data_IF_369661207605
#
_entry.id   IF_369661207605
#
_cell.length_a   1.000
_cell.length_b   1.000
_cell.length_c   1.000
_cell.angle_alpha   90.00
_cell.angle_beta   90.00
_cell.angle_gamma   90.00
#
_symmetry.space_group_name_H-M   'P 1'
#
loop_
_entity.id
_entity.type
_entity.pdbx_description
1 polymer ?
#
# COMPACT_ATOMS: atom_id res chain seq x y z
N UNK A 1 8.77 -5.11 0.66
CA UNK A 1 9.13 -6.39 1.73
C UNK A 1 8.89 -7.58 0.42
N UNK A 2 10.38 -8.08 0.39
CA UNK A 2 10.31 -9.32 -0.27
C UNK A 2 10.36 -11.01 -0.08
N UNK A 3 9.78 -10.79 1.44
CA UNK A 3 10.12 -11.89 2.03
C UNK A 3 8.74 -12.28 2.57
N UNK A 4 7.38 -12.36 2.23
CA UNK A 4 6.26 -13.12 2.64
C UNK A 4 5.92 -13.88 1.82
N UNK A 5 7.45 -14.20 0.52
CA UNK A 5 6.95 -15.67 -0.19
C UNK A 5 6.81 -16.82 0.77
N UNK A 6 7.40 -16.90 1.89
CA UNK A 6 7.34 -18.40 2.77
C UNK A 6 5.76 -18.24 3.42
N UNK A 7 5.14 -17.53 3.78
CA UNK A 7 3.84 -17.96 4.27
C UNK A 7 2.69 -17.30 4.20
N UNK A 8 1.71 -17.84 3.06
CA UNK A 8 0.43 -16.70 2.42
C UNK A 8 -0.34 -16.89 3.48
N UNK A 9 -0.87 -15.97 3.78
CA UNK A 9 -2.07 -15.27 3.88
C UNK A 9 -3.48 -15.90 3.82
N UNK A 10 -4.07 -16.80 4.78
CA UNK A 10 -5.11 -17.29 4.00
C UNK A 10 -6.59 -16.19 3.70
N UNK A 11 -7.36 -15.97 2.90
CA UNK A 11 -8.37 -15.60 2.68
C UNK A 11 -9.89 -16.02 2.73
N UNK A 12 -10.36 -15.60 3.90
CA UNK A 12 -11.75 -15.78 4.57
C UNK A 12 -13.19 -15.07 3.42
N UNK A 13 -13.57 -15.33 2.71
CA UNK A 13 -14.72 -15.18 1.84
C UNK A 13 -15.57 -14.21 2.49
N UNK A 14 -15.74 -13.09 1.79
CA UNK A 14 -16.29 -11.84 1.98
C UNK A 14 -15.21 -10.77 3.26
N UNK A 15 -14.60 -10.96 3.56
CA UNK A 15 -13.76 -10.89 5.20
C UNK A 15 -12.30 -9.71 4.52
N UNK A 16 -12.61 -8.55 4.85
CA UNK A 16 -11.39 -7.80 4.75
C UNK A 16 -10.19 -8.08 5.60
N UNK A 17 -8.93 -8.30 5.07
CA UNK A 17 -7.68 -9.09 5.85
C UNK A 17 -6.15 -8.25 4.93
N UNK A 18 -6.25 -7.59 6.40
CA UNK A 18 -4.59 -7.08 6.37
C UNK A 18 -3.89 -7.89 5.53
N UNK A 19 -3.02 -7.19 5.01
CA UNK A 19 -1.66 -7.69 4.44
C UNK A 19 -0.70 -7.69 5.42
N UNK A 20 -0.22 -8.75 5.74
CA UNK A 20 0.87 -8.33 6.39
C UNK A 20 2.21 -8.56 6.53
N UNK A 21 3.38 -8.07 6.67
CA UNK A 21 4.64 -8.73 6.61
C UNK A 21 4.87 -10.20 7.46
N UNK A 22 5.28 -10.71 7.02
CA UNK A 22 6.15 -11.93 8.20
C UNK A 22 7.37 -11.53 9.00
N UNK A 23 7.85 -10.85 8.56
CA UNK A 23 8.75 -10.10 9.29
C UNK A 23 10.54 -10.72 8.82
N UNK A 24 10.35 -11.93 7.75
CA UNK A 24 11.40 -12.37 7.23
C UNK A 24 12.42 -11.90 6.44
N UNK A 25 12.22 -10.81 5.99
CA UNK A 25 13.00 -9.64 5.32
C UNK A 25 13.49 -8.47 5.60
N UNK A 26 14.36 -8.07 4.76
CA UNK A 26 14.61 -6.57 5.39
C UNK A 26 13.39 -5.76 4.61
N UNK A 27 12.62 -5.26 5.60
CA UNK A 27 11.19 -4.05 5.84
C UNK A 27 11.50 -2.96 5.51
N UNK A 28 12.93 -2.33 5.01
CA UNK A 28 12.99 -0.78 4.71
C UNK A 28 14.46 -1.09 3.97
N UNK A 29 14.18 -0.83 2.57
CA UNK A 29 15.35 -0.60 1.68
C UNK A 29 15.11 1.06 1.90
N UNK A 30 16.24 2.05 2.73
CA UNK A 30 16.34 3.33 2.75
C UNK A 30 17.27 4.14 1.71
N UNK A 31 17.58 2.96 0.87
CA UNK A 31 19.10 3.67 -0.23
C UNK A 31 18.32 5.27 -0.71
N UNK A 32 17.47 4.82 -0.81
CA UNK A 32 16.73 6.00 -1.72
C UNK A 32 15.61 6.76 -1.08
N UNK A 33 15.80 6.59 0.30
CA UNK A 33 14.78 7.53 1.52
C UNK A 33 15.37 8.96 1.00
N UNK A 34 14.71 9.63 0.91
CA UNK A 34 14.90 10.82 0.92
C UNK A 34 15.06 11.80 2.46
N UNK A 35 16.66 12.85 2.80
CA UNK A 35 17.47 12.93 3.68
C UNK A 35 16.63 13.38 4.67
N UNK A 36 15.60 14.40 4.28
CA UNK A 36 14.43 15.06 5.67
C UNK A 36 13.50 14.07 6.14
N UNK A 37 13.45 12.73 5.39
CA UNK A 37 12.70 11.49 5.94
C UNK A 37 13.68 11.03 7.15
N UNK A 38 13.33 10.63 8.33
CA UNK A 38 14.08 10.56 9.63
C UNK A 38 13.56 9.42 9.66
N UNK A 39 12.16 9.22 10.26
CA UNK A 39 11.45 7.69 10.31
C UNK A 39 11.18 6.79 9.83
N UNK A 40 10.58 5.72 10.20
CA UNK A 40 10.76 4.70 9.04
C UNK A 40 9.21 4.73 8.30
N UNK A 41 9.23 4.56 7.19
CA UNK A 41 7.75 4.49 6.32
C UNK A 41 6.84 3.74 6.52
N UNK A 42 7.60 2.25 7.01
CA UNK A 42 6.72 0.60 7.58
C UNK A 42 7.06 0.99 8.88
N UNK A 43 5.67 0.30 9.54
CA UNK A 43 5.50 0.08 10.79
C UNK A 43 5.20 -1.60 10.88
N UNK A 44 6.55 -2.42 11.30
CA UNK A 44 7.00 -4.21 10.99
C UNK A 44 5.86 -4.54 12.72
N UNK A 45 5.11 -3.67 13.32
CA UNK A 45 4.47 -4.22 14.77
C UNK A 45 3.05 -4.11 14.53
N UNK A 46 2.42 -3.11 13.60
CA UNK A 46 1.07 -2.53 13.44
C UNK A 46 0.95 -2.99 12.29
N UNK A 47 2.01 -3.34 11.47
CA UNK A 47 1.87 -3.54 9.60
C UNK A 47 1.31 -2.52 8.90
N UNK A 48 1.53 -1.51 9.07
CA UNK A 48 0.74 -0.23 8.58
C UNK A 48 2.04 0.52 7.97
N UNK A 49 1.40 1.13 6.51
CA UNK A 49 2.84 2.62 6.35
C UNK A 49 2.48 3.87 6.78
N UNK A 50 3.39 4.13 7.32
CA UNK A 50 3.48 5.94 8.13
C UNK A 50 3.66 6.52 7.16
N UNK A 51 2.83 7.83 7.29
CA UNK A 51 3.28 9.14 6.77
C UNK A 51 3.04 10.21 7.38
N UNK A 52 3.03 10.02 8.74
CA UNK A 52 3.93 10.99 9.73
C UNK A 52 5.29 12.38 9.01
N UNK A 53 6.35 11.60 8.71
CA UNK A 53 7.18 12.25 8.29
C UNK A 53 6.81 13.16 6.87
N UNK A 54 6.13 12.24 6.33
CA UNK A 54 5.67 13.34 5.09
C UNK A 54 5.06 14.54 5.34
N UNK A 55 3.67 14.37 5.79
CA UNK A 55 2.97 15.25 6.18
C UNK A 55 1.84 15.62 5.42
N UNK A 56 0.77 16.90 6.02
CA UNK A 56 -0.04 17.52 4.97
C UNK A 56 0.01 17.97 4.27
N UNK A 57 -0.31 17.78 3.17
CA UNK A 57 -0.57 18.68 1.55
C UNK A 57 0.73 17.99 0.23
N UNK A 58 1.07 16.80 0.78
CA UNK A 58 1.77 16.10 0.04
C UNK A 58 0.88 14.52 -0.64
N UNK A 59 1.77 14.39 -2.27
CA UNK A 59 1.31 13.01 -2.60
C UNK A 59 1.76 12.13 -2.53
N UNK A 60 1.16 10.70 -1.86
CA UNK A 60 1.88 9.89 -1.86
C UNK A 60 1.90 8.95 -2.56
N UNK A 61 2.60 7.85 -3.48
CA UNK A 61 2.41 7.18 -4.20
C UNK A 61 3.04 5.80 -3.94
N UNK A 62 1.84 5.02 -3.95
CA UNK A 62 2.38 3.54 -3.59
C UNK A 62 2.17 2.38 -4.25
N UNK A 63 2.90 1.42 -4.84
CA UNK A 63 2.93 0.71 -5.18
C UNK A 63 2.59 -0.86 -4.35
N UNK A 64 1.89 -1.63 -4.83
CA UNK A 64 1.64 -2.97 -4.33
C UNK A 64 1.73 -3.65 -5.41
N UNK A 65 2.59 -4.76 -4.64
CA UNK A 65 2.76 -6.14 -5.73
C UNK A 65 2.35 -7.16 -5.24
N UNK A 66 1.47 -8.17 -5.19
CA UNK A 66 1.25 -9.02 -4.46
C UNK A 66 0.88 -10.60 -5.65
N UNK A 67 1.04 -11.82 -5.09
CA UNK A 67 0.23 -13.08 -5.87
C UNK A 67 -0.36 -13.57 -4.81
N UNK A 68 -1.67 -13.55 -5.44
CA UNK A 68 -2.77 -14.59 -5.41
C UNK A 68 -3.33 -15.76 -5.87
N UNK A 69 -3.98 -16.50 -5.06
CA UNK A 69 -4.47 -17.91 -5.82
C UNK A 69 -6.12 -18.00 -4.86
N UNK A 70 -6.57 -17.68 -6.31
CA UNK A 70 -7.85 -18.10 -5.86
C UNK A 70 -8.31 -19.87 -5.59
N UNK A 71 -9.19 -19.74 -4.56
CA UNK A 71 -9.63 -21.31 -4.37
C UNK A 71 -10.91 -21.42 -4.73
N UNK A 72 -11.36 -20.76 -5.89
CA UNK A 72 -12.50 -20.82 -6.81
C UNK A 72 -12.58 -19.62 -8.18
N UNK A 73 -12.75 -20.61 -9.10
CA UNK A 73 -13.02 -19.82 -10.64
C UNK A 73 -14.13 -18.72 -10.35
N UNK A 74 -13.71 -17.23 -11.38
CA UNK A 74 -14.34 -15.93 -10.95
C UNK A 74 -14.38 -15.41 -9.64
N UNK A 75 -13.76 -15.24 -8.70
CA UNK A 75 -13.48 -15.04 -8.03
C UNK A 75 -13.32 -13.55 -8.02
N UNK A 76 -13.72 -12.62 -7.12
CA UNK A 76 -13.92 -11.10 -6.86
C UNK A 76 -12.33 -10.92 -6.37
N UNK A 77 -11.93 -9.86 -6.55
CA UNK A 77 -10.73 -9.36 -5.48
C UNK A 77 -10.98 -7.82 -5.16
N UNK A 78 -10.92 -7.33 -4.21
CA UNK A 78 -11.50 -6.02 -3.95
C UNK A 78 -10.12 -5.61 -2.89
N UNK A 79 -9.38 -4.55 -3.38
CA UNK A 79 -8.17 -4.04 -2.50
C UNK A 79 -8.29 -2.56 -2.09
N UNK A 80 -7.88 -1.87 -1.23
CA UNK A 80 -8.41 -0.92 -0.49
C UNK A 80 -6.58 -0.78 0.23
N UNK A 81 -6.74 0.78 0.92
CA UNK A 81 -5.59 1.31 1.73
C UNK A 81 -6.97 1.92 2.88
N UNK A 82 -6.76 1.37 4.39
CA UNK A 82 -7.87 1.42 5.30
C UNK A 82 -7.23 2.30 6.41
N UNK A 83 -7.20 3.28 7.74
CA UNK A 83 -6.58 4.08 7.59
C UNK A 83 -7.29 3.75 8.99
N UNK A 84 -6.65 2.80 10.43
CA UNK A 84 -7.55 2.38 11.56
C UNK A 84 -8.03 3.83 12.15
N UNK A 85 -7.24 4.83 12.38
CA UNK A 85 -7.55 6.34 13.14
C UNK A 85 -8.93 6.88 13.06
N UNK A 86 -9.25 6.66 11.71
CA UNK A 86 -10.33 7.71 10.98
C UNK A 86 -11.87 6.37 10.55
N UNK A 87 -10.83 5.29 10.13
CA UNK A 87 -12.31 4.01 9.50
C UNK A 87 -12.08 4.75 8.14
N UNK A 88 -11.21 6.06 7.41
CA UNK A 88 -11.30 6.22 6.17
C UNK A 88 -10.75 4.71 5.20
N UNK A 89 -11.13 4.72 3.59
CA UNK A 89 -10.60 3.97 2.94
C UNK A 89 -10.24 4.45 1.86
N UNK A 90 -9.43 4.09 1.19
CA UNK A 90 -9.45 4.33 -0.88
C UNK A 90 -9.06 2.81 -1.13
N UNK A 91 -10.44 2.53 -2.15
CA UNK A 91 -9.99 1.55 -2.98
C UNK A 91 -9.14 1.57 -4.28
N UNK A 92 -8.17 0.97 -4.41
CA UNK A 92 -7.16 0.98 -5.90
C UNK A 92 -8.04 -0.08 -6.71
N UNK A 93 -8.39 -1.43 -6.12
CA UNK A 93 -8.42 -2.42 -7.10
C UNK A 93 -9.96 -2.80 -7.25
N UNK A 94 -10.03 -3.44 -8.09
CA UNK A 94 -11.66 -4.42 -8.01
C UNK A 94 -11.12 -5.02 -10.09
N UNK A 95 -10.55 -6.77 -9.21
CA UNK A 95 -10.37 -7.18 -10.01
C UNK A 95 -11.17 -8.60 -10.42
N UNK A 96 -11.37 -9.61 -11.29
CA UNK A 96 -12.07 -11.06 -11.24
C UNK A 96 -10.69 -11.81 -12.02
N UNK A 97 -10.84 -13.11 -10.48
CA UNK A 97 -9.74 -13.78 -11.06
C UNK A 97 -10.65 -15.12 -11.54
N UNK A 98 -10.20 -15.52 -13.29
CA UNK A 98 -11.13 -16.17 -13.73
C UNK A 98 -10.82 -17.78 -13.54
N UNK A 99 -9.75 -18.38 -13.01
CA UNK A 99 -9.38 -19.65 -12.80
C UNK A 99 -9.19 -19.90 -11.35
N UNK A 100 -9.52 -20.99 -10.87
CA UNK A 100 -9.18 -21.34 -9.20
C UNK A 100 -7.88 -21.79 -9.10
N UNK A 101 -7.07 -22.17 -8.43
CA UNK A 101 -5.73 -22.53 -8.08
C UNK A 101 -4.24 -21.89 -9.03
N UNK A 102 -4.85 -20.98 -9.82
CA UNK A 102 -4.05 -20.39 -10.50
C UNK A 102 -3.13 -19.03 -9.75
N UNK A 103 -2.04 -18.85 -9.99
CA UNK A 103 -1.17 -18.33 -9.26
C UNK A 103 -1.04 -16.54 -9.81
N UNK A 104 -1.97 -15.83 -9.69
CA UNK A 104 -1.76 -14.59 -10.01
C UNK A 104 -1.49 -13.16 -9.94
N UNK A 105 -0.18 -12.83 -10.69
CA UNK A 105 0.32 -11.61 -10.07
C UNK A 105 -0.15 -9.94 -10.10
N UNK A 106 -0.24 -9.45 -9.19
CA UNK A 106 -0.56 -8.28 -9.69
C UNK A 106 0.61 -7.10 -9.10
N UNK A 107 0.51 -6.28 -9.81
CA UNK A 107 1.00 -4.96 -9.46
C UNK A 107 0.01 -3.57 -9.47
N UNK A 108 0.08 -3.20 -8.76
CA UNK A 108 -1.00 -2.16 -8.68
C UNK A 108 -0.34 -0.41 -7.73
N UNK A 109 -0.54 0.47 -8.65
CA UNK A 109 0.40 1.45 -8.17
C UNK A 109 -1.07 2.64 -7.44
N UNK A 110 -1.30 3.56 -6.59
CA UNK A 110 -2.21 4.41 -6.10
C UNK A 110 -1.42 5.84 -5.53
N UNK A 111 -2.39 6.65 -5.68
CA UNK A 111 -1.79 7.90 -5.11
C UNK A 111 -2.64 8.11 -4.18
N UNK A 112 -2.20 8.90 -3.13
CA UNK A 112 -2.81 9.50 -2.13
C UNK A 112 -2.65 10.53 -1.76
N UNK A 113 -3.69 12.03 -1.84
CA UNK A 113 -2.88 13.16 -1.32
C UNK A 113 -4.01 13.46 0.22
N UNK A 114 -2.64 13.81 1.07
CA UNK A 114 -2.27 13.73 2.12
C UNK A 114 -3.28 15.12 2.80
N UNK A 115 -4.45 15.25 2.84
CA UNK A 115 -4.92 15.73 3.12
C UNK A 115 -5.44 16.89 4.60
N UNK A 116 -5.35 15.96 5.42
CA UNK A 116 -5.47 16.39 7.00
C UNK A 116 -4.35 15.45 7.47
N UNK A 117 -4.09 15.86 9.00
CA UNK A 117 -3.05 15.16 9.73
C UNK A 117 -3.89 13.54 10.48
N UNK A 118 -5.13 13.26 9.95
CA UNK A 118 -5.87 12.72 10.41
C UNK A 118 -5.05 10.90 9.44
N UNK A 119 -4.67 11.62 8.32
CA UNK A 119 -4.14 10.38 7.38
C UNK A 119 -2.50 10.43 7.23
N UNK A 120 -2.15 10.93 8.28
CA UNK A 120 -0.66 11.22 8.68
C UNK A 120 -0.31 9.86 9.50
N UNK A 121 -1.07 9.22 10.14
CA UNK A 121 -1.03 8.14 11.35
C UNK A 121 -0.86 6.99 10.92
N UNK A 122 -0.78 6.83 9.27
CA UNK A 122 -0.93 5.35 8.79
C UNK A 122 -2.25 4.79 7.86
N UNK A 123 -1.54 3.40 6.93
CA UNK A 123 -2.57 2.94 6.50
C UNK A 123 -1.89 1.30 6.46
N UNK A 124 -3.26 0.96 6.77
CA UNK A 124 -3.07 -0.36 6.18
C UNK A 124 -3.63 -1.03 4.63
N UNK A 125 -2.97 -1.94 4.19
CA UNK A 125 -3.48 -2.28 2.98
C UNK A 125 -4.20 -3.61 2.93
N UNK A 126 -5.39 -3.70 3.04
CA UNK A 126 -6.13 -5.40 2.83
C UNK A 126 -6.78 -5.25 1.55
N UNK A 127 -7.00 -6.85 1.14
CA UNK A 127 -7.57 -7.04 0.52
C UNK A 127 -9.15 -8.02 1.14
N UNK A 128 -10.01 -8.28 0.37
CA UNK A 128 -11.08 -8.85 0.04
C UNK A 128 -11.59 -10.10 -0.98
N UNK A 129 -11.76 -10.87 -1.19
CA UNK A 129 -12.53 -11.66 -1.98
C UNK A 129 -13.41 -12.05 -1.79
N UNK A 130 -14.59 -12.27 -2.33
CA UNK A 130 -16.46 -13.21 -2.38
C UNK A 130 -16.05 -14.54 -2.43
N UNK A 131 -15.11 -15.11 -2.79
CA UNK A 131 -14.82 -16.21 -2.08
C UNK A 131 -13.13 -17.21 -1.70
N UNK A 132 -12.73 -17.78 -0.99
CA UNK A 132 -11.73 -18.23 0.15
C UNK A 132 -10.66 -18.28 -0.59
N UNK A 133 -9.34 -17.79 -0.30
CA UNK A 133 -8.39 -18.07 -1.63
C UNK A 133 -6.96 -17.60 -0.61
N UNK A 134 -5.72 -17.51 -0.93
CA UNK A 134 -4.74 -17.35 -0.70
C UNK A 134 -3.54 -16.03 -1.39
N UNK A 135 -3.24 -15.24 -0.31
CA UNK A 135 -2.46 -14.48 -1.02
C UNK A 135 -1.01 -14.14 -0.41
N UNK A 136 -0.23 -13.63 -1.23
CA UNK A 136 1.36 -13.40 -0.95
C UNK A 136 1.39 -12.18 -0.85
N UNK A 137 1.67 -11.12 0.07
CA UNK A 137 2.47 -9.98 -0.27
C UNK A 137 3.42 -10.12 -0.72
N UNK A 138 4.61 -9.40 -2.24
CA UNK A 138 5.88 -9.38 -2.70
C UNK A 138 6.55 -8.05 -1.82
N UNK A 139 5.27 -7.14 -2.37
CA UNK A 139 5.93 -5.58 -2.48
C UNK A 139 5.16 -4.42 -1.92
N UNK A 140 5.51 -3.49 -1.14
CA UNK A 140 4.73 -2.47 -1.10
C UNK A 140 5.90 -1.12 -1.26
N UNK A 141 5.46 -0.84 -1.85
CA UNK A 141 6.65 0.83 -1.77
C UNK A 141 6.04 1.72 -1.83
N UNK A 142 6.64 3.02 -1.42
CA UNK A 142 6.27 4.35 -1.62
C UNK A 142 7.15 5.17 -2.34
N UNK A 143 6.51 5.77 -3.32
CA UNK A 143 7.26 6.28 -4.30
C UNK A 143 7.05 8.08 -3.84
N UNK A 144 7.48 8.50 -3.68
CA UNK A 144 7.63 9.79 -3.69
C UNK A 144 7.36 10.99 -4.78
N UNK A 145 6.43 11.09 -5.15
CA UNK A 145 6.39 12.66 -5.89
C UNK A 145 6.72 13.97 -5.07
N UNK A 146 7.52 14.72 -5.38
CA UNK A 146 8.02 15.74 -5.18
C UNK A 146 7.45 17.03 -5.96
N UNK A 147 6.62 17.81 -5.07
CA UNK A 147 6.60 19.39 -5.57
C UNK A 147 6.92 20.26 -6.04
N UNK A 148 8.02 19.67 -6.24
CA UNK A 148 9.21 20.95 -6.24
C UNK A 148 8.84 21.25 -7.66
N UNK A 149 8.19 21.12 -8.47
CA UNK A 149 7.37 22.06 -10.02
C UNK A 149 6.80 23.39 -9.71
N UNK A 150 6.06 22.75 -7.83
CA UNK A 150 5.12 24.33 -7.64
C UNK A 150 5.89 25.15 -6.84
N UNK A 151 7.12 24.76 -6.33
CA UNK A 151 8.08 26.19 -5.79
C UNK A 151 8.73 26.91 -6.81
N UNK A 152 8.80 26.08 -7.80
CA UNK A 152 9.66 26.60 -8.98
C UNK A 152 8.88 27.70 -9.79
N UNK A 153 7.86 27.35 -10.16
CA UNK A 153 6.47 28.25 -10.39
C UNK A 153 6.45 29.74 -9.27
N UNK A 154 6.26 29.13 -8.29
CA UNK A 154 6.44 30.11 -7.31
C UNK A 154 7.67 31.63 -7.07
N UNK A 155 8.83 31.23 -7.58
CA UNK A 155 10.43 31.71 -7.24
C UNK A 155 9.89 32.57 -9.11
N UNK A 156 9.64 31.91 -9.91
CA UNK A 156 9.53 32.58 -11.09
C UNK A 156 8.92 33.41 -11.51
N UNK A 157 7.32 33.88 -10.90
CA UNK A 157 6.62 34.64 -10.85
C UNK A 157 6.40 35.79 -9.89
N UNK A 158 7.24 35.48 -8.32
CA UNK A 158 7.47 36.18 -7.54
C UNK A 158 8.83 37.59 -8.10
N UNK A 159 9.52 37.43 -9.08
CA UNK A 159 10.59 38.32 -9.81
C UNK A 159 9.82 38.71 -11.33
N UNK A 160 8.80 39.35 -11.13
CA UNK A 160 8.29 40.20 -12.26
C UNK A 160 7.39 41.13 -10.97
#
# INVERSE_FOLDING_TARGET
>A
DSATSGTPINLTQNVWTDLTNDKAGANTNVTYKPTYITGDLWDSASNSLKFSEIGVGKVVIIRNDFDITAGASNTRLDARLYFPDTGKTVEFMHDNIATNNELVRYSRTTQIFIQSSELTSGCKIQVKVDKSGKIILLLASIIYTFQKIYEGYKKRNAKK
#
